data_IF_188059668225
#
_entry.id   IF_188059668225
#
_cell.length_a   1.000
_cell.length_b   1.000
_cell.length_c   1.000
_cell.angle_alpha   90.00
_cell.angle_beta   90.00
_cell.angle_gamma   90.00
#
_symmetry.space_group_name_H-M   'P 1'
#
loop_
_entity.id
_entity.type
_entity.pdbx_description
1 polymer ?
#
# COMPACT_ATOMS: atom_id res chain seq x y z
N UNK A 1 -1.29 -49.72 9.55
CA UNK A 1 -0.07 -48.42 9.23
C UNK A 1 -0.44 -47.14 10.13
N UNK A 2 -1.75 -46.77 10.65
CA UNK A 2 -1.50 -45.93 11.87
C UNK A 2 -1.34 -46.67 12.74
N UNK A 3 -1.77 -48.18 13.08
CA UNK A 3 -1.47 -48.28 14.63
C UNK A 3 0.06 -48.73 15.03
N UNK A 4 0.93 -49.17 13.79
CA UNK A 4 2.32 -49.48 13.92
C UNK A 4 2.73 -48.31 14.62
N UNK A 5 2.19 -46.87 13.78
CA UNK A 5 2.82 -44.96 14.61
C UNK A 5 2.64 -45.46 15.68
N UNK A 6 1.13 -45.58 16.02
CA UNK A 6 0.40 -45.28 16.92
C UNK A 6 1.76 -46.31 18.30
N UNK A 7 1.73 -46.95 17.94
CA UNK A 7 2.65 -47.77 19.10
C UNK A 7 3.87 -47.38 19.28
N UNK A 8 5.04 -47.07 18.01
CA UNK A 8 5.54 -46.24 18.30
C UNK A 8 5.69 -44.91 18.68
N UNK A 9 4.93 -44.18 19.01
CA UNK A 9 4.48 -42.72 19.41
C UNK A 9 4.81 -43.64 20.95
N UNK A 10 3.71 -44.43 21.03
CA UNK A 10 3.11 -44.35 22.43
C UNK A 10 4.37 -45.28 23.26
N UNK A 11 4.98 -46.24 22.71
CA UNK A 11 6.00 -47.03 23.56
C UNK A 11 7.84 -46.68 23.46
N UNK A 12 7.65 -46.03 22.33
CA UNK A 12 9.05 -45.67 21.89
C UNK A 12 9.57 -44.43 22.24
N UNK A 13 8.77 -43.35 21.59
CA UNK A 13 8.92 -42.15 22.00
C UNK A 13 8.34 -41.62 23.46
N UNK A 14 7.34 -42.05 23.71
CA UNK A 14 6.44 -42.22 24.86
C UNK A 14 6.06 -40.24 24.92
N UNK A 15 5.14 -39.83 24.17
CA UNK A 15 4.84 -38.37 23.76
C UNK A 15 3.93 -38.04 24.83
N UNK A 16 4.05 -36.94 25.50
CA UNK A 16 2.94 -36.53 26.63
C UNK A 16 1.60 -36.94 26.24
N UNK A 17 1.31 -37.01 25.32
CA UNK A 17 -0.42 -37.40 24.96
C UNK A 17 -0.51 -38.83 24.40
N UNK A 18 -1.28 -39.68 25.11
CA UNK A 18 -1.85 -40.82 24.21
C UNK A 18 -2.37 -40.75 22.96
N UNK A 19 -1.72 -41.34 21.68
CA UNK A 19 -2.50 -41.10 20.44
C UNK A 19 -3.16 -42.26 20.13
N UNK A 20 -4.70 -42.22 19.77
CA UNK A 20 -5.44 -43.62 19.60
C UNK A 20 -5.03 -43.05 17.58
N UNK A 21 -5.49 -44.59 16.59
CA UNK A 21 -5.82 -44.49 15.42
C UNK A 21 -7.13 -43.97 15.24
N UNK A 22 -7.91 -43.47 15.87
CA UNK A 22 -9.54 -42.76 15.83
C UNK A 22 -9.17 -41.44 16.08
N UNK A 23 -8.03 -40.93 16.92
CA UNK A 23 -8.10 -39.54 17.16
C UNK A 23 -6.47 -38.73 16.35
N UNK A 24 -5.97 -39.46 15.88
CA UNK A 24 -4.62 -39.28 15.46
C UNK A 24 -4.79 -38.22 14.49
N UNK A 25 -5.72 -37.81 13.32
CA UNK A 25 -5.42 -36.70 12.66
C UNK A 25 -5.64 -35.53 13.56
N UNK A 26 -6.36 -35.34 14.66
CA UNK A 26 -7.17 -34.64 15.81
C UNK A 26 -5.43 -34.14 16.59
N UNK A 27 -5.07 -35.14 17.06
CA UNK A 27 -4.26 -35.03 18.16
C UNK A 27 -2.95 -34.13 17.48
N UNK A 28 -2.37 -35.29 15.71
CA UNK A 28 -1.29 -34.20 14.87
C UNK A 28 -1.71 -33.00 14.71
N UNK A 29 -3.43 -32.27 14.65
CA UNK A 29 -3.57 -31.08 13.71
C UNK A 29 -3.03 -29.61 14.55
N UNK A 30 -2.45 -29.54 15.72
CA UNK A 30 -2.08 -28.43 16.34
C UNK A 30 -0.54 -28.80 16.14
N UNK A 31 0.72 -29.38 15.40
CA UNK A 31 1.85 -29.66 14.88
C UNK A 31 2.57 -29.82 16.61
N UNK A 32 1.95 -29.48 17.70
CA UNK A 32 2.99 -29.62 19.01
C UNK A 32 3.57 -31.16 19.06
N UNK A 33 2.73 -32.06 18.98
CA UNK A 33 3.07 -33.32 19.63
C UNK A 33 3.98 -33.60 17.68
N UNK A 34 4.06 -33.31 17.06
CA UNK A 34 5.29 -33.61 15.90
C UNK A 34 6.83 -32.59 16.54
N UNK A 35 6.72 -31.63 16.71
CA UNK A 35 7.58 -30.46 17.68
C UNK A 35 8.29 -31.30 18.80
N UNK A 36 7.27 -32.39 19.82
CA UNK A 36 8.10 -33.33 21.18
C UNK A 36 8.46 -34.03 20.57
N UNK A 37 8.26 -35.14 19.31
CA UNK A 37 9.21 -35.72 18.94
C UNK A 37 10.26 -35.32 18.44
N UNK A 38 10.31 -34.88 17.43
CA UNK A 38 11.70 -34.13 16.88
C UNK A 38 12.16 -33.20 18.44
N UNK A 39 11.97 -32.63 19.36
CA UNK A 39 12.78 -32.27 20.00
C UNK A 39 13.25 -33.79 20.91
N UNK A 40 12.75 -34.55 21.31
CA UNK A 40 13.15 -36.15 21.56
C UNK A 40 14.55 -36.48 21.17
N UNK A 41 14.27 -36.10 19.62
CA UNK A 41 15.48 -36.95 18.60
C UNK A 41 16.64 -35.45 18.97
N UNK A 42 16.52 -34.92 19.51
CA UNK A 42 17.34 -33.30 19.63
C UNK A 42 17.84 -33.20 18.33
N UNK A 43 16.62 -32.31 17.59
CA UNK A 43 16.46 -31.98 16.01
C UNK A 43 16.41 -30.54 16.49
N UNK A 44 15.17 -30.55 17.15
CA UNK A 44 14.34 -29.21 17.61
C UNK A 44 14.81 -28.05 19.04
N UNK A 45 15.60 -27.26 19.23
CA UNK A 45 15.91 -26.59 20.22
C UNK A 45 14.72 -25.50 21.02
N UNK A 46 13.93 -24.98 19.69
CA UNK A 46 13.28 -24.46 20.44
C UNK A 46 11.65 -24.56 20.82
N UNK A 47 11.46 -25.80 21.35
CA UNK A 47 10.30 -26.90 21.60
C UNK A 47 9.88 -26.12 22.60
N UNK A 48 10.31 -24.77 23.53
CA UNK A 48 9.88 -23.92 24.50
C UNK A 48 8.55 -22.65 23.89
N UNK A 49 8.76 -22.54 22.62
CA UNK A 49 7.78 -21.57 21.67
C UNK A 49 7.22 -22.14 21.30
N UNK A 50 6.33 -23.67 21.56
CA UNK A 50 5.45 -24.00 20.71
C UNK A 50 4.16 -23.94 21.77
N UNK A 51 3.51 -24.06 20.93
CA UNK A 51 2.45 -24.21 21.97
C UNK A 51 0.85 -25.56 21.35
N UNK A 52 0.23 -25.79 22.19
CA UNK A 52 -0.83 -26.59 22.44
C UNK A 52 -2.09 -26.30 22.10
N UNK A 53 -2.16 -25.22 21.52
CA UNK A 53 -3.38 -24.23 21.52
C UNK A 53 -4.01 -24.68 19.91
N UNK A 54 -5.81 -24.50 20.29
CA UNK A 54 -6.42 -24.67 19.22
C UNK A 54 -6.32 -24.16 17.96
N UNK A 55 -5.82 -22.42 18.44
CA UNK A 55 -5.98 -20.95 17.51
C UNK A 55 -4.95 -21.46 16.43
N UNK A 56 -6.05 -20.56 15.30
CA UNK A 56 -5.13 -20.96 13.69
C UNK A 56 -4.01 -20.45 13.91
N UNK A 57 -3.50 -19.81 14.85
CA UNK A 57 -2.07 -19.05 14.60
C UNK A 57 -1.54 -19.73 15.04
N UNK A 58 -1.51 -20.15 16.14
CA UNK A 58 -0.72 -21.40 17.05
C UNK A 58 0.08 -22.42 16.41
N UNK A 59 -1.37 -23.22 15.49
CA UNK A 59 -1.22 -23.88 14.42
C UNK A 59 0.41 -23.41 13.22
N UNK A 60 -0.59 -22.50 12.60
CA UNK A 60 0.38 -22.16 12.04
C UNK A 60 1.79 -22.14 12.31
N UNK A 61 2.27 -21.04 13.40
CA UNK A 61 3.56 -20.97 14.21
C UNK A 61 4.08 -22.10 14.29
N UNK A 62 3.44 -23.01 14.95
CA UNK A 62 4.27 -24.26 15.03
C UNK A 62 4.92 -24.85 13.85
N UNK A 63 3.66 -25.60 12.98
CA UNK A 63 4.08 -25.68 11.73
C UNK A 63 5.50 -24.86 11.03
N UNK A 64 5.29 -23.67 11.08
CA UNK A 64 5.93 -23.08 10.27
C UNK A 64 7.87 -23.33 11.44
N UNK A 65 7.88 -23.55 12.24
CA UNK A 65 8.76 -23.91 12.74
C UNK A 65 9.23 -25.55 12.77
N UNK A 66 8.73 -26.34 12.79
CA UNK A 66 8.72 -27.52 11.97
C UNK A 66 9.60 -27.53 10.42
N UNK A 67 9.12 -26.60 9.49
CA UNK A 67 9.97 -26.23 8.61
C UNK A 67 10.88 -26.72 8.06
N UNK A 68 12.12 -25.94 8.64
CA UNK A 68 13.72 -26.08 8.37
C UNK A 68 13.97 -27.45 8.66
N UNK A 69 13.22 -28.16 10.32
CA UNK A 69 13.80 -29.11 10.51
C UNK A 69 13.25 -30.38 9.63
N UNK A 70 12.08 -30.49 9.19
CA UNK A 70 11.53 -31.54 8.51
C UNK A 70 12.45 -31.92 6.77
N UNK A 71 12.73 -30.48 6.20
CA UNK A 71 13.67 -30.26 5.44
C UNK A 71 14.89 -30.92 5.31
N UNK A 72 15.40 -30.59 6.33
CA UNK A 72 16.81 -31.03 7.16
C UNK A 72 17.11 -32.56 6.76
N UNK A 73 16.22 -33.42 7.63
CA UNK A 73 15.87 -34.41 7.21
C UNK A 73 15.30 -35.34 5.80
N UNK A 74 15.67 -34.40 4.99
CA UNK A 74 14.83 -34.71 3.78
C UNK A 74 13.08 -35.08 3.76
N UNK A 75 12.46 -34.70 4.75
CA UNK A 75 11.03 -34.78 4.38
C UNK A 75 10.29 -33.15 3.83
N UNK A 76 9.75 -33.79 2.30
CA UNK A 76 9.32 -32.76 1.64
C UNK A 76 7.98 -32.28 2.19
N UNK A 77 7.99 -30.88 2.57
CA UNK A 77 7.20 -30.40 3.74
C UNK A 77 6.57 -28.77 3.24
N UNK A 78 5.56 -28.78 2.18
CA UNK A 78 5.13 -27.56 2.04
C UNK A 78 3.84 -27.25 2.96
N UNK A 79 3.29 -25.67 2.12
CA UNK A 79 2.47 -25.14 3.13
C UNK A 79 1.16 -26.24 2.94
N UNK A 80 1.11 -26.64 1.47
CA UNK A 80 -0.14 -27.63 1.47
C UNK A 80 -0.27 -28.21 2.16
N UNK A 81 0.57 -29.10 2.57
CA UNK A 81 0.54 -30.46 3.57
C UNK A 81 0.81 -30.01 4.83
N UNK A 82 0.97 -28.95 5.08
CA UNK A 82 0.33 -27.88 6.72
C UNK A 82 -0.90 -27.81 6.59
N UNK A 83 -1.40 -27.12 5.68
CA UNK A 83 -3.06 -26.79 5.79
C UNK A 83 -3.67 -28.06 5.50
N UNK A 84 -3.53 -29.10 5.01
CA UNK A 84 -3.81 -30.35 5.20
C UNK A 84 -4.26 -31.45 6.22
N UNK A 85 -2.72 -31.26 6.83
CA UNK A 85 -2.84 -31.38 8.62
C UNK A 85 -3.65 -30.82 9.37
N UNK A 86 -3.61 -29.69 9.48
CA UNK A 86 -4.42 -28.00 10.19
C UNK A 86 -5.90 -28.71 10.22
N UNK A 87 -6.15 -28.64 8.64
CA UNK A 87 -7.82 -29.37 8.30
C UNK A 87 -7.86 -30.35 8.66
N UNK A 88 -7.45 -31.79 9.22
CA UNK A 88 -7.43 -33.05 9.57
C UNK A 88 -8.01 -33.59 8.74
N UNK A 89 -7.62 -33.57 7.09
CA UNK A 89 -7.39 -34.20 6.06
C UNK A 89 -7.29 -35.84 6.26
N UNK A 90 -7.80 -36.83 6.41
CA UNK A 90 -7.89 -38.11 7.02
C UNK A 90 -6.52 -38.52 6.01
N UNK A 91 -5.39 -39.27 6.30
CA UNK A 91 -4.23 -39.89 5.98
C UNK A 91 -3.32 -38.53 5.52
N UNK A 92 -3.13 -37.23 5.98
CA UNK A 92 -2.42 -36.26 5.39
C UNK A 92 -1.30 -36.77 6.56
N UNK A 93 -1.79 -37.01 8.09
CA UNK A 93 -1.05 -36.89 9.14
C UNK A 93 0.15 -38.02 9.36
N UNK A 94 -0.70 -39.24 9.04
CA UNK A 94 -0.21 -40.55 8.63
C UNK A 94 1.07 -40.33 7.80
N UNK A 95 0.71 -39.84 6.76
CA UNK A 95 1.40 -39.84 5.75
C UNK A 95 3.10 -39.27 5.76
N UNK A 96 2.63 -37.92 6.73
CA UNK A 96 3.84 -37.05 7.13
C UNK A 96 4.47 -37.58 8.43
N UNK A 97 4.12 -38.18 9.51
CA UNK A 97 4.54 -39.10 10.49
C UNK A 97 5.45 -40.38 9.70
N UNK A 98 4.83 -41.13 9.00
CA UNK A 98 5.60 -42.44 8.28
C UNK A 98 6.74 -41.84 7.34
N UNK A 99 6.65 -40.55 7.24
CA UNK A 99 8.17 -39.98 6.42
C UNK A 99 9.09 -39.83 7.02
N UNK A 100 8.34 -38.91 8.56
CA UNK A 100 9.40 -38.49 9.41
C UNK A 100 9.65 -40.09 10.36
N UNK A 101 9.20 -40.70 10.73
CA UNK A 101 9.81 -42.47 11.42
C UNK A 101 11.07 -42.77 10.45
N UNK A 102 10.10 -43.21 8.69
CA UNK A 102 11.99 -43.35 7.88
C UNK A 102 13.05 -42.72 7.99
N UNK A 103 12.78 -41.23 8.16
CA UNK A 103 13.82 -40.58 8.53
C UNK A 103 14.48 -40.90 9.58
N UNK A 104 13.65 -40.43 10.67
CA UNK A 104 14.50 -40.55 11.60
C UNK A 104 15.13 -41.95 11.80
N UNK A 105 14.80 -43.41 11.64
CA UNK A 105 15.23 -44.74 11.58
C UNK A 105 16.65 -44.92 10.72
N UNK A 106 16.51 -43.97 9.51
CA UNK A 106 17.64 -43.91 8.67
C UNK A 106 18.88 -42.78 9.26
N UNK A 107 17.84 -41.68 10.38
CA UNK A 107 19.43 -41.37 10.92
C UNK A 107 20.05 -42.25 12.20
N UNK A 108 18.96 -42.70 12.86
CA UNK A 108 19.33 -43.99 13.75
C UNK A 108 20.51 -44.84 13.30
N UNK A 109 20.19 -45.68 12.82
CA UNK A 109 21.42 -45.93 11.69
C UNK A 109 22.64 -45.66 11.35
N UNK A 110 22.33 -44.23 10.70
CA UNK A 110 23.72 -43.96 10.24
C UNK A 110 24.33 -42.75 11.29
N UNK A 111 24.20 -42.91 12.38
CA UNK A 111 25.24 -42.28 13.98
C UNK A 111 24.92 -40.60 13.81
N UNK A 112 24.75 -40.53 12.58
CA UNK A 112 24.73 -39.18 12.30
C UNK A 112 24.16 -37.56 13.27
N UNK A 113 24.51 -36.89 13.96
CA UNK A 113 24.72 -36.11 14.90
C UNK A 113 23.68 -34.78 14.46
N UNK A 114 22.80 -33.91 14.37
CA UNK A 114 21.92 -32.90 13.77
C UNK A 114 23.49 -31.84 13.77
N UNK A 115 24.19 -31.72 14.14
CA UNK A 115 25.29 -30.62 13.90
C UNK A 115 25.96 -31.13 12.68
N UNK A 116 26.06 -32.17 12.47
CA UNK A 116 26.95 -32.99 10.89
C UNK A 116 26.08 -33.01 9.98
N UNK A 117 24.51 -33.20 10.04
CA UNK A 117 23.87 -32.48 9.07
C UNK A 117 23.91 -31.10 8.47
N UNK A 118 23.73 -30.13 9.11
CA UNK A 118 23.90 -28.58 8.86
C UNK A 118 25.44 -28.60 8.22
N UNK A 119 26.39 -29.10 8.18
CA UNK A 119 28.13 -29.21 7.75
C UNK A 119 28.10 -29.73 6.37
N UNK A 120 26.99 -30.53 5.81
CA UNK A 120 26.81 -31.25 4.59
C UNK A 120 25.98 -31.24 3.52
N UNK A 121 25.39 -30.39 3.67
CA UNK A 121 24.30 -29.44 3.47
C UNK A 121 25.45 -28.48 2.05
N UNK A 122 24.79 -28.92 0.99
CA UNK A 122 25.66 -27.60 0.02
C UNK A 122 25.17 -26.19 0.21
N UNK A 123 26.26 -25.61 0.86
CA UNK A 123 26.74 -23.91 0.89
C UNK A 123 25.41 -23.00 0.10
N UNK A 124 25.47 -23.96 -1.12
CA UNK A 124 24.58 -22.73 -2.37
C UNK A 124 23.12 -23.20 -2.23
N UNK A 125 22.47 -24.36 -1.62
CA UNK A 125 21.24 -24.23 -0.92
C UNK A 125 20.47 -23.50 -0.37
N UNK A 126 21.29 -23.12 1.12
CA UNK A 126 20.71 -22.73 2.12
C UNK A 126 21.19 -21.18 2.11
N UNK A 127 22.23 -20.61 1.42
CA UNK A 127 22.13 -19.02 0.61
C UNK A 127 20.88 -18.66 -0.13
N UNK A 128 20.35 -19.40 -1.09
CA UNK A 128 19.86 -19.13 -2.01
C UNK A 128 17.78 -19.39 -1.31
N UNK A 129 17.62 -20.17 -0.18
CA UNK A 129 16.42 -20.24 0.38
C UNK A 129 16.70 -18.76 1.42
N UNK A 130 17.46 -18.73 2.17
CA UNK A 130 17.69 -17.74 3.01
C UNK A 130 17.61 -16.36 2.14
N UNK A 131 18.17 -16.01 1.24
CA UNK A 131 17.82 -14.71 0.20
C UNK A 131 16.37 -14.79 -0.37
N UNK A 132 15.72 -15.76 -0.36
CA UNK A 132 14.57 -15.50 -1.10
C UNK A 132 13.79 -15.59 0.42
N UNK A 133 14.14 -15.87 1.02
CA UNK A 133 12.87 -15.30 2.53
C UNK A 133 13.13 -14.40 3.32
N UNK A 134 13.86 -13.53 2.90
CA UNK A 134 14.62 -12.28 2.93
C UNK A 134 13.68 -11.67 2.23
N UNK A 135 14.24 -11.90 1.10
CA UNK A 135 13.32 -10.85 -0.26
C UNK A 135 11.74 -11.06 -0.06
N UNK A 136 10.93 -12.21 0.32
CA UNK A 136 9.69 -12.48 0.27
C UNK A 136 9.30 -12.01 1.85
N UNK A 137 9.93 -11.39 2.84
CA UNK A 137 9.86 -10.99 4.03
C UNK A 137 9.70 -9.39 3.96
N UNK A 138 10.66 -8.76 3.25
CA UNK A 138 10.83 -7.52 2.41
C UNK A 138 9.40 -6.92 1.64
N UNK A 139 9.33 -7.97 0.94
CA UNK A 139 8.11 -7.42 -0.60
C UNK A 139 7.20 -7.80 0.81
N UNK A 140 6.50 -8.38 1.60
CA UNK A 140 5.53 -8.15 2.30
C UNK A 140 5.75 -7.14 3.30
N UNK A 141 6.48 -6.39 3.87
CA UNK A 141 6.96 -5.40 4.44
C UNK A 141 6.54 -4.08 3.46
N UNK A 142 6.86 -3.99 2.43
CA UNK A 142 7.11 -2.92 1.46
C UNK A 142 5.27 -2.99 0.89
N UNK A 143 5.24 -4.09 0.82
CA UNK A 143 2.95 -3.95 0.30
C UNK A 143 2.68 -3.46 1.75
N UNK A 144 3.09 -3.68 2.67
CA UNK A 144 2.86 -3.24 4.14
C UNK A 144 2.76 -1.82 4.12
N UNK A 145 3.81 -0.73 4.21
CA UNK A 145 3.91 0.21 3.84
C UNK A 145 3.29 0.86 2.83
N UNK A 146 3.07 0.24 1.34
CA UNK A 146 2.30 0.81 0.48
C UNK A 146 0.46 0.53 0.87
N UNK A 147 0.26 0.01 1.64
CA UNK A 147 -0.51 -0.32 2.13
C UNK A 147 -1.57 0.90 3.31
N UNK A 148 -0.76 1.19 4.04
CA UNK A 148 -0.24 1.96 5.00
C UNK A 148 -0.72 3.77 4.51
N UNK A 149 0.29 3.51 3.41
CA UNK A 149 0.41 5.23 2.76
C UNK A 149 -0.68 5.26 2.12
N UNK A 150 -1.45 4.21 1.20
CA UNK A 150 -2.95 4.53 0.60
C UNK A 150 -3.89 4.06 1.98
N UNK A 151 -4.00 3.94 2.89
CA UNK A 151 -4.90 4.22 3.87
C UNK A 151 -5.03 5.57 4.99
N UNK A 152 -3.86 5.88 4.88
CA UNK A 152 -3.49 7.58 5.15
C UNK A 152 -3.81 8.04 4.28
N UNK A 153 -3.69 8.35 2.86
CA UNK A 153 -4.36 8.69 1.75
C UNK A 153 -5.53 8.88 1.45
N UNK A 154 -6.36 7.92 1.72
CA UNK A 154 -7.47 7.50 2.09
C UNK A 154 -8.07 8.22 3.49
N UNK A 155 -7.50 8.22 4.54
CA UNK A 155 -7.84 9.30 5.58
C UNK A 155 -7.95 10.39 5.52
N UNK A 156 -6.64 10.89 4.63
CA UNK A 156 -6.58 12.35 4.63
C UNK A 156 -7.46 13.16 3.35
N UNK A 157 -8.33 12.10 2.53
CA UNK A 157 -8.62 12.87 1.92
C UNK A 157 -10.44 12.90 2.65
N UNK A 158 -10.40 14.22 2.65
CA UNK A 158 -11.51 15.27 3.43
C UNK A 158 -12.60 14.53 2.51
N UNK A 159 -13.53 13.79 2.47
CA UNK A 159 -14.66 13.65 1.89
C UNK A 159 -15.66 14.80 1.96
N UNK A 160 -15.50 15.43 1.02
CA UNK A 160 -16.50 16.82 0.80
C UNK A 160 -17.52 15.92 0.33
N UNK A 161 -18.80 15.68 0.74
CA UNK A 161 -20.37 15.16 0.55
C UNK A 161 -20.04 15.71 -1.32
N UNK A 162 -20.44 14.83 -2.51
CA UNK A 162 -20.37 15.43 -3.63
C UNK A 162 -21.91 15.60 -3.53
N UNK A 163 -22.10 17.16 -4.56
CA UNK A 163 -23.62 17.26 -4.06
C UNK A 163 -24.14 16.31 -5.02
N UNK A 164 -25.62 15.73 -4.49
CA UNK A 164 -26.08 14.99 -5.17
C UNK A 164 -26.51 15.27 -6.73
N UNK A 165 -26.00 14.76 -7.40
CA UNK A 165 -25.91 14.95 -8.89
C UNK A 165 -27.48 14.79 -9.53
N UNK A 166 -28.30 14.04 -8.40
CA UNK A 166 -30.24 14.18 -9.04
C UNK A 166 -30.94 15.04 -8.43
N UNK A 167 -30.11 16.54 -7.69
CA UNK A 167 -30.31 17.48 -7.49
C UNK A 167 -30.69 18.57 -8.29
N UNK A 168 -30.38 18.75 -9.31
CA UNK A 168 -29.94 19.72 -10.76
C UNK A 168 -30.71 18.97 -11.88
N UNK A 169 -30.77 17.17 -11.88
CA UNK A 169 -31.73 17.08 -12.88
C UNK A 169 -33.52 17.23 -12.47
N UNK A 170 -33.82 17.19 -11.35
CA UNK A 170 -34.66 17.18 -10.69
C UNK A 170 -35.59 18.39 -10.79
N UNK A 171 -34.43 19.44 -10.61
CA UNK A 171 -34.85 20.81 -10.14
C UNK A 171 -35.13 21.29 -11.71
N UNK A 172 -34.09 20.84 -12.67
CA UNK A 172 -34.51 21.47 -14.46
C UNK A 172 -36.01 20.62 -14.94
N UNK A 173 -36.01 19.72 -14.57
CA UNK A 173 -37.87 19.06 -14.61
C UNK A 173 -39.09 19.80 -14.35
N UNK A 174 -38.47 20.43 -12.75
CA UNK A 174 -38.94 20.83 -12.29
C UNK A 174 -39.76 22.46 -12.44
N UNK A 175 -38.61 22.94 -12.94
CA UNK A 175 -38.74 24.63 -13.71
C UNK A 175 -39.03 24.28 -15.33
N UNK A 176 -39.13 23.29 -15.97
CA UNK A 176 -39.82 22.71 -17.21
C UNK A 176 -41.01 22.65 -17.23
N UNK A 177 -41.94 21.78 -16.45
CA UNK A 177 -43.17 21.74 -15.51
C UNK A 177 -43.85 23.03 -15.41
N UNK A 178 -43.28 24.12 -14.53
CA UNK A 178 -43.66 25.59 -14.02
C UNK A 178 -43.76 26.11 -15.02
N UNK A 179 -42.75 26.66 -16.55
CA UNK A 179 -42.77 26.69 -17.57
C UNK A 179 -43.95 26.19 -18.81
N UNK A 180 -44.54 24.76 -18.68
CA UNK A 180 -45.24 24.67 -19.46
C UNK A 180 -46.68 25.07 -18.71
N UNK A 181 -46.83 24.99 -17.49
CA UNK A 181 -47.96 24.90 -16.88
C UNK A 181 -48.31 26.67 -17.24
N UNK A 182 -47.59 27.46 -16.99
CA UNK A 182 -47.71 28.98 -17.66
C UNK A 182 -47.86 29.18 -18.89
N UNK A 183 -47.77 28.77 -19.48
CA UNK A 183 -47.45 28.48 -20.81
C UNK A 183 -48.81 28.13 -21.43
N UNK A 184 -49.44 27.05 -20.62
CA UNK A 184 -51.01 26.31 -20.75
C UNK A 184 -51.65 27.74 -20.08
N UNK A 185 -51.53 28.16 -18.70
CA UNK A 185 -52.48 29.13 -18.54
C UNK A 185 -52.40 30.83 -19.08
N UNK A 186 -51.46 31.12 -19.99
CA UNK A 186 -51.31 31.95 -20.73
C UNK A 186 -51.97 31.56 -22.23
N UNK A 187 -51.80 30.47 -22.58
CA UNK A 187 -52.67 29.56 -23.57
C UNK A 187 -54.29 29.79 -23.54
N UNK A 188 -54.67 29.24 -22.24
CA UNK A 188 -55.96 29.41 -21.45
C UNK A 188 -56.66 30.94 -21.64
N UNK A 189 -55.85 31.57 -20.83
CA UNK A 189 -56.61 33.03 -21.39
C UNK A 189 -56.89 33.81 -22.64
N UNK A 190 -55.58 33.63 -23.28
CA UNK A 190 -55.46 34.02 -24.84
C UNK A 190 -56.82 33.59 -25.09
N UNK A 191 -56.87 32.08 -24.88
CA UNK A 191 -58.22 31.43 -26.03
C UNK A 191 -59.76 31.87 -25.27
N UNK A 192 -59.95 32.21 -23.45
CA UNK A 192 -60.95 32.91 -23.02
C UNK A 192 -60.90 34.41 -23.82
N UNK A 193 -60.23 35.03 -23.93
CA UNK A 193 -59.94 36.71 -24.90
C UNK A 193 -60.48 36.42 -25.93
N UNK A 194 -59.95 35.55 -26.50
CA UNK A 194 -60.76 35.29 -28.02
C UNK A 194 -61.81 34.43 -27.66
N UNK A 195 -62.78 33.72 -27.14
CA UNK A 195 -63.97 33.42 -27.09
C UNK A 195 -64.68 34.84 -26.88
N UNK A 196 -64.29 35.86 -26.09
CA UNK A 196 -65.17 37.30 -25.33
C UNK A 196 -65.05 37.38 -27.03
N UNK A 197 -64.11 38.02 -27.74
CA UNK A 197 -64.00 38.53 -28.78
C UNK A 197 -65.60 37.75 -29.70
N UNK A 198 -65.28 36.42 -29.89
CA UNK A 198 -66.54 36.00 -30.99
C UNK A 198 -67.44 35.97 -30.47
N UNK A 199 -67.77 35.96 -29.58
CA UNK A 199 -69.52 36.38 -28.45
C UNK A 199 -69.31 37.84 -28.51
N UNK A 200 -68.59 38.66 -28.77
CA UNK A 200 -69.04 40.07 -29.00
C UNK A 200 -69.30 40.23 -30.55
N UNK A 201 -68.36 39.66 -31.41
CA UNK A 201 -69.10 40.03 -33.06
C UNK A 201 -70.04 38.82 -33.13
N UNK A 202 -70.85 38.45 -32.30
CA UNK A 202 -71.71 37.07 -32.89
C UNK A 202 -72.91 37.74 -32.04
N UNK A 203 -72.43 38.97 -30.65
CA UNK A 203 -73.78 39.80 -30.32
C UNK A 203 -74.05 40.89 -31.42
N UNK A 204 -73.14 41.41 -32.06
CA UNK A 204 -72.56 42.29 -33.09
C UNK A 204 -73.62 42.27 -34.68
N UNK A 205 -73.77 40.81 -34.65
CA UNK A 205 -74.85 40.49 -35.85
C UNK A 205 -75.77 40.08 -35.52
N UNK A 206 -76.43 39.83 -34.26
CA UNK A 206 -78.01 39.81 -33.83
C UNK A 206 -78.61 40.76 -33.94
N UNK A 207 -77.65 42.14 -33.72
CA UNK A 207 -78.31 43.74 -33.89
C UNK A 207 -78.46 44.82 -34.81
N UNK A 208 -78.64 44.41 -35.80
CA UNK A 208 -78.79 45.41 -36.96
C UNK A 208 -79.98 44.71 -38.11
N UNK A 209 -80.74 45.16 -38.43
CA UNK A 209 -81.94 44.95 -39.23
C UNK A 209 -82.40 45.19 -40.77
N UNK A 210 -82.64 44.96 -41.34
CA UNK A 210 -83.15 44.72 -43.07
C UNK A 210 -83.45 46.19 -43.27
N UNK A 211 -82.40 47.43 -43.93
CA UNK A 211 -83.02 48.50 -44.72
C UNK A 211 -81.70 49.00 -45.57
N UNK A 212 -81.68 49.23 -46.65
CA UNK A 212 -82.81 49.86 -47.63
C UNK A 212 -82.08 50.09 -48.69
N UNK A 213 -82.69 49.81 -50.06
CA UNK A 213 -82.56 50.86 -51.47
C UNK A 213 -81.23 51.00 -52.02
N UNK A 214 -81.25 50.38 -53.12
CA UNK A 214 -81.31 50.77 -54.38
C UNK A 214 -80.76 52.33 -54.32
N UNK A 215 -79.66 52.61 -55.18
CA UNK A 215 -80.38 53.99 -55.68
C UNK A 215 -78.12 54.23 -56.52
N UNK A 216 -77.74 53.70 -57.53
CA UNK A 216 -76.73 54.57 -58.24
C UNK A 216 -76.48 53.96 -59.58
N UNK A 217 -77.04 53.11 -59.97
CA UNK A 217 -76.54 52.23 -61.48
C UNK A 217 -77.72 52.71 -62.66
N UNK A 218 -77.77 54.47 -62.45
CA UNK A 218 -78.17 55.28 -63.77
C UNK A 218 -78.09 56.79 -63.98
N UNK A 219 -76.87 57.06 -64.75
CA UNK A 219 -76.79 58.36 -65.02
C UNK A 219 -75.24 58.25 -65.59
N UNK A 220 -74.85 57.88 -66.89
CA UNK A 220 -74.00 57.90 -68.02
C UNK A 220 -73.99 57.12 -68.65
N UNK A 221 -75.15 57.13 -69.76
CA UNK A 221 -74.91 56.43 -70.47
C UNK A 221 -75.71 56.67 -71.83
N UNK A 222 -75.18 58.46 -71.81
CA UNK A 222 -76.13 58.94 -73.27
C UNK A 222 -75.22 59.98 -73.52
N UNK A 223 -73.94 59.89 -74.33
CA UNK A 223 -72.99 60.74 -75.02
C UNK A 223 -72.38 60.07 -76.21
N UNK A 224 -73.28 59.12 -76.46
CA UNK A 224 -72.18 57.79 -78.21
C UNK A 224 -71.62 59.46 -78.59
N UNK A 225 -70.41 58.60 -79.01
CA UNK A 225 -69.47 58.95 -80.90
C UNK A 225 -69.65 60.70 -80.95
N UNK A 226 -68.04 61.41 -81.21
CA UNK A 226 -67.27 61.11 -82.15
C UNK A 226 -66.11 61.76 -81.87
N UNK A 227 -64.88 61.10 -81.49
CA UNK A 227 -63.51 61.58 -81.88
C UNK A 227 -62.16 60.79 -81.14
N UNK A 228 -62.11 60.17 -82.06
CA UNK A 228 -61.57 58.95 -82.32
C UNK A 228 -61.05 58.00 -80.47
N UNK A 229 -61.53 57.16 -80.63
CA UNK A 229 -61.64 56.10 -79.60
C UNK A 229 -60.14 55.51 -79.48
N UNK A 230 -59.65 55.23 -80.75
CA UNK A 230 -58.04 54.05 -80.57
C UNK A 230 -57.37 55.08 -79.77
N UNK A 231 -56.94 56.37 -79.73
CA UNK A 231 -55.96 56.95 -79.34
C UNK A 231 -56.74 57.01 -77.49
N UNK A 232 -57.61 57.10 -77.00
CA UNK A 232 -58.68 57.01 -75.42
C UNK A 232 -57.82 55.79 -75.26
N UNK A 233 -58.11 55.09 -76.00
CA UNK A 233 -58.03 52.97 -75.48
C UNK A 233 -56.23 52.96 -75.58
N UNK A 234 -55.62 53.36 -76.23
CA UNK A 234 -54.43 52.93 -76.27
C UNK A 234 -53.94 53.89 -75.09
N UNK A 235 -54.19 54.69 -74.45
CA UNK A 235 -54.01 55.51 -73.35
C UNK A 235 -54.34 55.04 -71.91
N UNK A 236 -55.44 53.83 -71.71
CA UNK A 236 -55.86 53.23 -70.69
C UNK A 236 -55.09 52.40 -71.00
N UNK A 237 -54.74 51.48 -72.34
CA UNK A 237 -53.47 50.24 -71.94
C UNK A 237 -52.10 50.86 -71.54
N UNK A 238 -51.76 51.80 -72.11
CA UNK A 238 -50.75 52.08 -71.52
C UNK A 238 -50.41 52.48 -70.04
N UNK A 239 -51.36 53.26 -69.34
CA UNK A 239 -51.71 53.38 -67.94
C UNK A 239 -51.84 52.31 -66.93
N UNK A 240 -52.69 50.93 -67.62
CA UNK A 240 -53.06 49.51 -67.41
C UNK A 240 -51.59 48.74 -67.57
N UNK A 241 -50.75 49.46 -68.13
CA UNK A 241 -49.07 48.18 -68.26
C UNK A 241 -48.29 48.93 -67.28
N UNK A 242 -48.23 50.73 -67.56
CA UNK A 242 -47.28 51.35 -66.42
C UNK A 242 -47.73 50.94 -64.92
N UNK A 243 -49.17 50.77 -64.85
CA UNK A 243 -49.33 50.36 -63.24
C UNK A 243 -49.36 49.10 -63.06
N UNK A 244 -48.70 48.12 -63.93
CA UNK A 244 -48.94 46.68 -63.83
C UNK A 244 -47.50 46.25 -63.32
N UNK A 245 -46.66 47.32 -64.37
CA UNK A 245 -45.14 47.53 -63.93
C UNK A 245 -44.84 47.99 -62.40
N UNK A 246 -45.34 48.94 -62.30
CA UNK A 246 -44.95 49.68 -61.10
C UNK A 246 -45.66 48.55 -60.09
N UNK A 247 -46.09 47.76 -59.60
CA UNK A 247 -47.27 46.52 -59.10
C UNK A 247 -46.45 46.07 -58.97
N UNK A 248 -45.40 45.23 -60.15
CA UNK A 248 -44.54 44.12 -60.21
C UNK A 248 -42.86 44.65 -59.60
N UNK A 249 -42.81 45.91 -59.44
CA UNK A 249 -41.90 46.96 -58.65
C UNK A 249 -41.89 47.02 -57.40
N UNK A 250 -43.08 46.98 -57.17
CA UNK A 250 -43.40 47.15 -55.77
C UNK A 250 -43.11 45.88 -55.23
N UNK A 251 -43.34 44.68 -55.93
CA UNK A 251 -43.61 43.56 -55.22
C UNK A 251 -42.28 42.81 -55.63
N UNK A 252 -41.46 43.08 -56.11
CA UNK A 252 -40.03 43.13 -56.56
C UNK A 252 -39.53 43.86 -55.30
N UNK A 253 -39.50 44.77 -54.91
CA UNK A 253 -39.35 45.58 -53.80
C UNK A 253 -39.39 44.77 -52.70
N UNK A 254 -40.91 44.01 -52.04
CA UNK A 254 -41.31 43.82 -50.99
C UNK A 254 -40.76 42.61 -51.36
N UNK A 255 -40.31 41.73 -51.73
CA UNK A 255 -39.73 40.76 -52.19
C UNK A 255 -38.24 40.11 -51.39
N UNK A 256 -37.60 41.43 -52.32
CA UNK A 256 -36.25 42.15 -51.79
C UNK A 256 -35.46 41.98 -50.49
N UNK A 257 -36.92 43.36 -50.12
CA UNK A 257 -36.66 43.70 -48.46
C UNK A 257 -37.07 42.19 -47.51
N UNK A 258 -38.46 41.18 -48.02
CA UNK A 258 -38.26 40.28 -46.73
C UNK A 258 -36.80 39.23 -47.15
N UNK A 259 -36.67 39.06 -48.22
CA UNK A 259 -35.10 38.29 -48.44
C UNK A 259 -34.06 38.94 -47.49
N UNK A 260 -34.11 40.27 -47.74
CA UNK A 260 -33.14 40.90 -46.62
C UNK A 260 -32.98 40.45 -45.82
N UNK A 261 -34.22 40.90 -45.27
CA UNK A 261 -34.66 41.00 -43.78
C UNK A 261 -34.18 39.01 -42.92
N UNK A 262 -34.44 38.29 -43.88
CA UNK A 262 -34.17 36.66 -43.66
C UNK A 262 -32.47 36.62 -43.69
N UNK A 263 -32.14 37.20 -44.96
CA UNK A 263 -30.73 36.95 -44.82
C UNK A 263 -29.92 37.41 -43.60
N UNK A 264 -30.17 38.57 -42.94
CA UNK A 264 -29.97 39.66 -42.24
C UNK A 264 -30.14 38.46 -40.61
N UNK A 265 -31.68 38.01 -40.80
CA UNK A 265 -31.18 37.33 -39.27
C UNK A 265 -31.05 36.04 -39.14
N UNK A 266 -30.68 35.04 -40.35
CA UNK A 266 -29.54 34.19 -40.56
C UNK A 266 -28.17 34.64 -40.27
N UNK A 267 -28.02 35.25 -40.84
CA UNK A 267 -26.21 36.20 -40.47
C UNK A 267 -25.99 35.99 -39.28
N UNK A 268 -27.57 36.69 -38.56
CA UNK A 268 -26.93 36.96 -37.10
C UNK A 268 -27.65 36.06 -35.94
N UNK A 269 -27.91 34.52 -36.42
CA UNK A 269 -28.17 33.53 -36.01
C UNK A 269 -26.93 32.37 -36.03
N UNK A 270 -26.00 32.94 -36.94
CA UNK A 270 -24.72 32.61 -38.03
C UNK A 270 -23.51 32.57 -36.55
N UNK A 271 -23.71 34.31 -36.81
CA UNK A 271 -22.75 34.96 -35.70
C UNK A 271 -23.08 34.77 -34.24
N UNK A 272 -24.29 34.31 -33.99
CA UNK A 272 -24.27 33.88 -32.65
C UNK A 272 -23.92 32.86 -32.52
N UNK A 273 -23.93 31.34 -33.42
CA UNK A 273 -23.11 30.36 -33.20
C UNK A 273 -22.00 30.62 -32.99
N UNK A 274 -21.56 30.72 -33.96
CA UNK A 274 -20.05 31.30 -34.13
C UNK A 274 -19.30 32.12 -32.27
N UNK A 275 -19.73 32.91 -31.97
CA UNK A 275 -19.52 33.52 -30.69
C UNK A 275 -20.15 32.21 -29.44
N UNK A 276 -20.86 31.76 -29.67
CA UNK A 276 -20.48 30.66 -28.97
C UNK A 276 -19.65 29.01 -28.86
N UNK A 277 -19.31 29.24 -29.99
CA UNK A 277 -18.02 27.82 -30.08
C UNK A 277 -16.75 28.42 -29.92
N UNK A 278 -16.68 29.92 -30.17
CA UNK A 278 -15.56 30.53 -29.75
C UNK A 278 -15.05 30.69 -28.37
N UNK A 279 -16.15 30.99 -28.19
CA UNK A 279 -16.38 30.90 -25.99
C UNK A 279 -15.86 29.68 -25.45
N UNK A 280 -16.71 28.37 -26.24
CA UNK A 280 -16.41 26.90 -25.74
C UNK A 280 -14.73 26.63 -25.86
N UNK A 281 -14.69 26.81 -27.08
CA UNK A 281 -12.97 26.37 -27.32
C UNK A 281 -11.82 27.69 -26.63
N UNK A 282 -12.30 28.91 -26.33
CA UNK A 282 -11.83 29.70 -25.56
C UNK A 282 -11.18 29.21 -24.03
N UNK A 283 -12.72 28.42 -23.76
CA UNK A 283 -12.34 28.27 -22.23
C UNK A 283 -11.93 26.77 -22.32
N UNK A 284 -12.10 25.60 -23.23
CA UNK A 284 -11.27 24.74 -23.19
C UNK A 284 -9.31 25.29 -23.29
N UNK A 285 -9.57 25.85 -24.09
CA UNK A 285 -7.79 26.45 -24.37
C UNK A 285 -7.15 27.31 -22.92
N UNK A 286 -8.27 27.69 -22.25
CA UNK A 286 -7.97 28.40 -20.98
C UNK A 286 -7.46 27.54 -19.62
N UNK A 287 -8.39 26.36 -19.87
CA UNK A 287 -8.54 24.79 -19.11
C UNK A 287 -7.24 24.44 -18.92
N UNK A 288 -6.71 24.22 -20.49
CA UNK A 288 -5.32 23.23 -21.07
C UNK A 288 -4.65 24.51 -20.46
N UNK A 289 -4.52 25.64 -21.06
CA UNK A 289 -3.42 26.25 -20.34
C UNK A 289 -3.57 26.55 -18.97
N UNK A 290 -4.12 26.35 -17.73
CA UNK A 290 -4.33 25.98 -16.54
C UNK A 290 -3.55 24.67 -16.02
N UNK A 291 -3.72 23.87 -16.40
CA UNK A 291 -3.34 22.61 -16.42
C UNK A 291 -1.63 22.46 -16.80
N UNK A 292 -1.61 23.06 -17.99
CA UNK A 292 0.11 23.36 -18.25
C UNK A 292 0.58 23.62 -17.38
N UNK A 293 0.46 24.82 -17.26
CA UNK A 293 0.82 25.42 -15.62
C UNK A 293 1.01 24.97 -14.17
N UNK A 294 -0.04 23.82 -14.19
CA UNK A 294 -0.28 23.13 -12.12
C UNK A 294 0.55 22.12 -13.06
N UNK A 295 1.01 21.62 -14.54
CA UNK A 295 1.56 20.50 -14.21
C UNK A 295 3.03 20.67 -14.30
N UNK A 296 3.54 21.94 -14.88
CA UNK A 296 4.77 22.55 -14.70
C UNK A 296 5.28 22.87 -13.10
N UNK A 297 4.38 23.38 -12.12
CA UNK A 297 4.80 23.24 -11.00
C UNK A 297 4.83 22.11 -10.40
N UNK A 298 3.94 20.82 -10.28
CA UNK A 298 4.05 19.27 -9.68
C UNK A 298 5.37 19.38 -10.45
N UNK A 299 5.87 18.81 -11.73
CA UNK A 299 7.01 18.75 -12.13
C UNK A 299 8.29 19.69 -11.00
N UNK A 300 8.38 20.79 -10.89
CA UNK A 300 9.39 21.66 -10.29
C UNK A 300 9.26 21.05 -9.04
N UNK A 301 8.35 20.80 -8.47
CA UNK A 301 7.76 20.31 -6.96
C UNK A 301 8.78 18.97 -6.69
N UNK A 302 8.37 18.02 -7.76
CA UNK A 302 9.12 16.68 -7.77
C UNK A 302 10.61 16.84 -7.98
N UNK A 303 11.18 17.58 -8.59
CA UNK A 303 12.55 17.52 -8.98
C UNK A 303 13.20 18.10 -7.66
N UNK A 304 12.53 19.29 -6.94
CA UNK A 304 12.45 19.87 -5.19
C UNK A 304 12.97 18.58 -4.30
N UNK A 305 11.85 17.64 -4.62
CA UNK A 305 11.88 16.65 -3.56
C UNK A 305 12.99 15.54 -3.45
N UNK A 306 13.19 15.17 -5.46
CA UNK A 306 14.02 14.43 -5.42
C UNK A 306 15.57 14.64 -5.38
N UNK A 307 16.05 15.99 -5.73
CA UNK A 307 17.16 16.52 -4.75
C UNK A 307 17.35 16.75 -3.51
N UNK A 308 16.06 16.96 -2.41
CA UNK A 308 16.29 16.95 -1.44
C UNK A 308 16.65 15.61 -0.82
N UNK A 309 15.93 14.57 -1.60
CA UNK A 309 16.47 13.12 -1.42
C UNK A 309 17.43 12.96 -1.65
N UNK A 310 18.03 13.30 -2.75
CA UNK A 310 19.66 12.97 -3.12
C UNK A 310 20.56 13.65 -1.82
N UNK A 311 20.29 15.27 -1.65
CA UNK A 311 20.90 15.43 -0.49
C UNK A 311 20.86 14.90 0.79
N UNK A 312 19.93 14.40 1.47
CA UNK A 312 19.75 13.80 2.76
C UNK A 312 20.33 12.56 2.55
N UNK A 313 20.27 11.89 1.66
CA UNK A 313 20.72 10.56 1.30
C UNK A 313 22.29 10.66 1.74
N UNK A 314 23.40 11.39 0.70
CA UNK A 314 24.18 12.17 0.91
C UNK A 314 25.01 12.27 2.50
N UNK A 315 24.01 13.30 3.24
CA UNK A 315 24.38 13.70 4.45
C UNK A 315 24.48 12.30 5.39
N UNK A 316 23.59 11.19 5.14
CA UNK A 316 23.91 10.15 5.99
C UNK A 316 24.74 9.28 6.18
N UNK A 317 25.12 9.56 4.28
CA UNK A 317 26.65 8.59 4.20
C UNK A 317 27.14 9.12 4.80
N UNK A 318 27.63 10.52 4.67
CA UNK A 318 28.87 11.40 5.41
C UNK A 318 28.47 11.18 7.11
N UNK A 319 27.35 10.94 7.58
CA UNK A 319 27.30 10.56 9.03
C UNK A 319 27.60 9.07 9.26
N UNK A 320 27.04 8.70 8.25
CA UNK A 320 27.82 6.63 8.73
C UNK A 320 29.19 6.66 8.43
N UNK A 321 29.59 7.09 7.65
CA UNK A 321 31.18 7.27 7.67
C UNK A 321 31.97 8.11 8.86
N UNK A 322 31.63 9.10 9.22
CA UNK A 322 31.82 9.34 10.24
C UNK A 322 31.60 8.77 11.59
N UNK A 323 30.77 8.26 11.83
CA UNK A 323 30.12 7.36 13.10
C UNK A 323 31.21 5.79 12.66
N UNK A 324 30.97 5.09 11.71
CA UNK A 324 31.99 4.27 11.25
C UNK A 324 33.75 4.43 11.88
N UNK A 325 34.06 5.52 11.48
CA UNK A 325 35.75 6.37 12.08
C UNK A 325 35.90 6.16 13.29
N UNK A 326 34.60 7.39 13.39
CA UNK A 326 34.50 7.40 15.25
C UNK A 326 34.50 6.07 16.40
N UNK A 327 33.73 5.00 15.85
CA UNK A 327 34.16 3.67 16.26
C UNK A 327 35.10 2.70 16.45
N UNK A 328 35.64 2.80 15.01
CA UNK A 328 37.22 2.35 15.03
C UNK A 328 37.80 2.97 15.85
N UNK A 329 37.88 4.23 15.92
CA UNK A 329 39.09 4.99 16.81
C UNK A 329 38.55 5.02 18.58
N UNK A 330 37.08 4.44 18.70
CA UNK A 330 37.12 4.46 20.48
C UNK A 330 37.58 2.68 20.74
N UNK A 331 37.45 1.77 19.15
CA UNK A 331 37.67 0.87 19.33
C UNK A 331 39.68 -0.08 19.49
N UNK A 332 39.71 1.00 19.13
CA UNK A 332 41.13 1.53 19.24
C UNK A 332 41.71 1.97 19.99
N UNK A 333 41.01 2.83 20.59
CA UNK A 333 41.55 3.34 22.56
C UNK A 333 41.47 2.36 22.96
N UNK A 334 40.36 1.55 23.45
CA UNK A 334 39.80 0.55 24.04
C UNK A 334 40.98 -0.28 24.38
N UNK A 335 41.37 -0.68 23.07
CA UNK A 335 42.36 -2.09 22.59
C UNK A 335 43.91 -1.85 23.11
N UNK A 336 43.80 -0.12 23.21
CA UNK A 336 45.54 0.07 23.27
C UNK A 336 45.41 0.28 25.21
N UNK A 337 44.33 0.62 25.95
CA UNK A 337 44.13 0.45 27.16
C UNK A 337 44.01 -0.89 27.76
N UNK A 338 43.44 -1.87 26.78
CA UNK A 338 43.36 -3.07 27.78
C UNK A 338 44.73 -3.84 27.49
N UNK A 339 45.88 -3.18 26.40
CA UNK A 339 47.01 -3.78 26.52
C UNK A 339 48.11 -2.98 27.50
N UNK A 340 47.78 -1.73 27.55
CA UNK A 340 48.75 -1.65 28.77
C UNK A 340 48.34 -1.69 30.56
N UNK A 341 47.34 -2.36 30.56
CA UNK A 341 46.68 -2.86 31.85
C UNK A 341 46.85 -4.19 31.72
N UNK A 342 47.30 -5.07 30.76
CA UNK A 342 47.96 -6.22 30.50
C UNK A 342 49.02 -6.07 31.10
N UNK A 343 49.82 -5.18 30.55
CA UNK A 343 51.55 -5.06 30.48
C UNK A 343 51.46 -4.53 31.79
N UNK A 344 50.78 -3.95 32.73
CA UNK A 344 50.55 -3.29 33.99
C UNK A 344 50.90 -4.75 35.12
N UNK A 345 49.86 -5.44 34.79
CA UNK A 345 49.16 -6.67 35.18
C UNK A 345 50.49 -7.79 35.20
N UNK A 346 51.22 -8.16 34.30
CA UNK A 346 52.77 -8.64 34.32
C UNK A 346 53.72 -8.18 34.72
N UNK A 347 53.34 -7.00 34.95
CA UNK A 347 54.75 -6.73 35.83
C UNK A 347 54.25 -6.43 37.27
N UNK A 348 52.90 -6.17 37.83
CA UNK A 348 52.49 -6.77 39.13
C UNK A 348 53.18 -8.11 39.69
N UNK A 349 52.62 -9.24 38.53
CA UNK A 349 52.78 -10.50 39.08
C UNK A 349 54.39 -10.52 38.83
N UNK A 350 55.26 -10.38 38.15
CA UNK A 350 56.86 -10.46 38.42
C UNK A 350 57.11 -10.34 39.33
N UNK A 351 56.65 -8.93 39.60
CA UNK A 351 57.38 -8.30 41.29
C UNK A 351 56.77 -9.19 42.52
N UNK A 352 55.65 -9.70 42.25
CA UNK A 352 55.14 -10.65 43.53
C UNK A 352 55.70 -12.08 42.92
N UNK A 353 56.36 -12.50 42.27
CA UNK A 353 56.82 -13.70 42.10
C UNK A 353 58.22 -13.16 42.43
N UNK A 354 59.06 -12.32 42.04
CA UNK A 354 60.25 -12.08 42.63
C UNK A 354 60.42 -11.92 44.35
N UNK A 355 59.74 -11.26 44.86
CA UNK A 355 59.46 -11.41 46.09
C UNK A 355 58.94 -12.88 46.96
N UNK A 356 58.47 -13.64 46.60
CA UNK A 356 57.93 -14.62 46.72
C UNK A 356 59.56 -15.90 46.36
N UNK A 357 60.26 -15.34 45.59
CA UNK A 357 61.74 -15.85 45.49
C UNK A 357 62.76 -15.51 45.94
N UNK A 358 62.69 -14.15 46.72
CA UNK A 358 63.33 -14.06 47.63
C UNK A 358 63.12 -14.13 49.06
N UNK A 359 62.06 -14.20 49.84
CA UNK A 359 61.54 -14.91 50.73
C UNK A 359 61.84 -16.67 51.04
N UNK A 360 61.52 -17.19 49.88
CA UNK A 360 62.16 -18.68 49.95
C UNK A 360 63.65 -18.85 49.41
N UNK A 361 64.53 -18.07 48.87
CA UNK A 361 65.69 -18.24 49.33
C UNK A 361 66.28 -17.44 51.08
N UNK A 362 65.83 -16.79 51.58
CA UNK A 362 66.01 -16.21 52.40
C UNK A 362 65.01 -17.21 53.78
N UNK A 363 64.22 -18.20 53.31
CA UNK A 363 63.78 -19.23 54.58
C UNK A 363 64.65 -20.52 54.12
N UNK A 364 65.21 -20.77 53.12
CA UNK A 364 66.47 -21.58 53.06
C UNK A 364 67.76 -20.90 53.61
N UNK A 365 68.11 -19.83 53.67
CA UNK A 365 69.45 -19.70 53.85
C UNK A 365 69.25 -19.98 55.40
N UNK A 366 67.64 -19.45 55.99
CA UNK A 366 67.74 -19.61 57.70
C UNK A 366 67.46 -21.04 58.16
N UNK A 367 67.21 -21.48 57.27
CA UNK A 367 67.00 -23.41 57.71
C UNK A 367 68.43 -23.71 57.89
N UNK A 368 69.37 -23.72 56.74
CA UNK A 368 70.57 -24.28 56.90
C UNK A 368 71.46 -23.41 57.92
N UNK A 369 71.01 -21.94 58.25
CA UNK A 369 72.35 -21.84 59.37
C UNK A 369 71.47 -22.06 60.78
N UNK A 370 70.18 -22.16 60.77
CA UNK A 370 69.81 -22.76 62.56
C UNK A 370 70.44 -24.48 62.18
N UNK A 371 70.09 -25.01 61.35
CA UNK A 371 70.78 -26.09 61.42
C UNK A 371 72.43 -26.46 61.87
N UNK A 372 73.40 -25.15 61.40
CA UNK A 372 74.66 -25.30 61.43
C UNK A 372 74.92 -24.99 62.95
N UNK A 373 74.38 -23.68 63.53
CA UNK A 373 73.87 -23.43 64.91
C UNK A 373 73.70 -24.22 65.69
N UNK A 374 72.50 -25.34 65.48
CA UNK A 374 72.15 -26.45 66.41
C UNK A 374 73.88 -27.13 66.61
N UNK A 375 74.69 -27.58 65.65
CA UNK A 375 75.97 -28.26 65.54
C UNK A 375 76.66 -28.02 65.84
N UNK A 376 76.58 -26.47 66.32
CA UNK A 376 77.81 -25.50 67.05
C UNK A 376 77.29 -25.49 68.40
N UNK A 377 76.26 -25.49 68.67
CA UNK A 377 75.55 -25.51 70.37
C UNK A 377 76.24 -27.07 70.71
N UNK A 378 75.83 -28.21 69.92
CA UNK A 378 76.20 -29.50 70.83
C UNK A 378 77.57 -29.55 70.50
N UNK A 379 78.26 -29.14 69.57
CA UNK A 379 80.35 -29.34 69.70
C UNK A 379 80.37 -28.80 70.94
N UNK A 380 79.87 -27.43 71.37
CA UNK A 380 79.92 -26.43 72.68
C UNK A 380 79.75 -27.60 73.78
N UNK A 381 78.25 -27.99 73.71
CA UNK A 381 77.74 -28.65 74.88
C UNK A 381 78.67 -29.65 75.53
N UNK A 382 79.30 -30.80 74.10
CA UNK A 382 79.60 -32.04 74.43
C UNK A 382 81.60 -30.93 74.58
N UNK A 383 81.73 -30.11 74.15
CA UNK A 383 83.30 -29.86 74.59
C UNK A 383 83.29 -29.15 76.75
N UNK A 384 81.53 -28.34 76.94
CA UNK A 384 81.49 -28.34 78.26
C UNK A 384 81.81 -29.52 79.29
N UNK A 385 80.34 -30.26 79.08
CA UNK A 385 80.62 -31.43 79.16
C UNK A 385 81.82 -32.45 79.65
N UNK A 386 82.77 -32.15 78.34
CA UNK A 386 83.93 -32.71 78.80
C UNK A 386 84.93 -32.27 79.48
N UNK A 387 84.93 -30.97 79.85
CA UNK A 387 85.41 -29.90 80.37
C UNK A 387 85.23 -29.82 82.05
N UNK A 388 83.74 -30.19 82.62
CA UNK A 388 83.17 -30.82 83.68
C UNK A 388 83.69 -31.89 83.86
N UNK A 389 83.65 -32.78 83.14
CA UNK A 389 84.42 -34.09 83.60
C UNK A 389 85.60 -34.38 83.95
N UNK A 390 86.69 -33.28 83.24
CA UNK A 390 87.80 -33.17 83.76
C UNK A 390 88.09 -32.47 85.05
N UNK A 391 87.27 -31.76 85.64
CA UNK A 391 87.38 -30.77 86.74
C UNK A 391 86.70 -32.34 88.11
N UNK A 392 85.80 -32.50 87.30
CA UNK A 392 85.12 -33.67 88.49
C UNK A 392 86.56 -35.14 89.22
N UNK A 393 87.26 -35.17 88.01
CA UNK A 393 88.29 -36.41 87.98
C UNK A 393 89.75 -35.92 88.54
N UNK A 394 89.89 -34.87 88.48
CA UNK A 394 90.90 -34.46 89.07
C UNK A 394 92.37 -34.62 87.93
N UNK A 395 92.07 -35.27 86.73
CA UNK A 395 93.23 -35.31 86.00
C UNK A 395 93.32 -34.04 84.93
#
# INVERSE_FOLDING_TARGET
>A
MSEILCEWLNQEVKTSQTVSPKSFAKAFSSGYLIGEVLHKFELQDDFSEFSQSSVSSAKLNNFSRLEPTLHLLGVQFDQKVASNIITEKPGAATKLLYQLYTALQKKKRSGLTGAEMQTMQPLSTMRLQNMKSEAFRDQRLSRRRQNEIMAKIQAAIIQIPKPTSNRTLKAIEAQKMMKKKREAEDVANEIMEFEALLKKDLQAKESTPKASLDTAAQTTADLLSTYSDDDYIKKIQKRLKEDAFAREQREKRRRRLLMDQLIAHEAQEEAYREEQLINRLMRQSQQERRIAVQLMHVRHEKEVLWQNRIFREKQYEERRLKDFQDALDREGALARQAKLEFEEQAIREREVHEHIAVERAQALYQKHYLACAEILDQILDLSTKVAEYRLLTNK
#
